data_IF_371201181664
#
_entry.id   IF_371201181664
#
_cell.length_a   1.000
_cell.length_b   1.000
_cell.length_c   1.000
_cell.angle_alpha   90.00
_cell.angle_beta   90.00
_cell.angle_gamma   90.00
#
_symmetry.space_group_name_H-M   'P 1'
#
loop_
_entity.id
_entity.type
_entity.pdbx_description
1 polymer ?
#
# COMPACT_ATOMS: atom_id res chain seq x y z
N UNK A 1 -0.31 -19.92 -51.07
CA UNK A 1 0.19 -21.29 -51.82
C UNK A 1 -0.68 -22.31 -51.85
N UNK A 2 -1.69 -22.99 -52.10
CA UNK A 2 -2.25 -23.67 -53.29
C UNK A 2 -3.51 -23.64 -53.48
N UNK A 3 -3.49 -22.92 -54.32
CA UNK A 3 -5.04 -23.13 -55.13
C UNK A 3 -4.59 -22.48 -57.02
N UNK A 4 -3.64 -22.63 -57.69
CA UNK A 4 -3.46 -22.37 -58.70
C UNK A 4 -2.67 -23.68 -59.91
N UNK A 5 -3.51 -24.83 -60.02
CA UNK A 5 -2.79 -25.60 -60.87
C UNK A 5 -3.80 -26.62 -61.48
N UNK A 6 -5.20 -25.99 -62.17
CA UNK A 6 -6.07 -26.75 -63.12
C UNK A 6 -6.73 -26.02 -63.78
N UNK A 7 -6.00 -25.64 -64.90
CA UNK A 7 -6.55 -25.29 -66.33
C UNK A 7 -5.24 -25.34 -67.54
N UNK A 8 -4.72 -26.24 -67.57
CA UNK A 8 -3.81 -26.53 -69.01
C UNK A 8 -3.50 -27.62 -69.77
N UNK A 9 -4.45 -27.21 -70.61
CA UNK A 9 -4.50 -28.39 -72.06
C UNK A 9 -5.72 -28.25 -72.94
N UNK A 10 -5.05 -27.52 -73.93
CA UNK A 10 -5.19 -28.39 -75.70
C UNK A 10 -5.15 -26.85 -76.45
N UNK A 11 -4.27 -27.40 -77.45
CA UNK A 11 -3.99 -26.80 -78.55
C UNK A 11 -3.47 -27.76 -79.78
N UNK A 12 -3.38 -27.34 -81.00
CA UNK A 12 -4.43 -27.32 -81.65
C UNK A 12 -4.36 -28.30 -82.61
N UNK A 13 -4.68 -28.05 -84.00
CA UNK A 13 -3.27 -28.42 -85.05
C UNK A 13 -3.92 -27.11 -86.02
N UNK A 14 -2.54 -27.01 -86.72
CA UNK A 14 -2.39 -26.11 -88.02
C UNK A 14 -2.26 -26.60 -89.22
N UNK A 15 -2.60 -26.15 -89.95
CA UNK A 15 -2.15 -26.05 -91.70
C UNK A 15 -2.52 -24.23 -92.42
N UNK A 16 -1.45 -23.79 -93.38
CA UNK A 16 -0.51 -24.30 -93.32
C UNK A 16 -0.63 -23.32 -95.15
N UNK A 17 -0.28 -22.68 -95.93
CA UNK A 17 -0.06 -22.03 -97.18
C UNK A 17 -0.54 -20.95 -97.37
N UNK A 18 0.05 -19.79 -97.63
CA UNK A 18 -0.18 -18.40 -98.65
C UNK A 18 0.61 -18.50 -100.08
N UNK A 19 0.11 -17.80 -100.90
CA UNK A 19 -1.05 -16.81 -101.80
C UNK A 19 -0.72 -16.98 -103.03
N UNK A 20 -1.39 -15.96 -103.47
CA UNK A 20 -1.46 -14.84 -104.82
C UNK A 20 -1.99 -15.02 -105.85
N UNK A 21 -2.77 -13.39 -105.79
CA UNK A 21 -2.90 -12.62 -107.35
C UNK A 21 -4.94 -12.92 -107.78
N UNK A 22 -5.04 -11.11 -107.73
CA UNK A 22 -5.12 -10.62 -109.12
C UNK A 22 -6.89 -11.24 -109.34
N UNK A 23 -7.72 -10.48 -109.23
CA UNK A 23 -8.58 -9.47 -109.76
C UNK A 23 -9.49 -8.43 -109.78
N UNK A 24 -9.63 -7.47 -109.68
CA UNK A 24 -9.98 -5.97 -109.82
C UNK A 24 -11.78 -6.41 -110.22
N UNK A 25 -12.51 -6.21 -109.71
CA UNK A 25 -14.69 -6.09 -110.43
C UNK A 25 -15.10 -5.30 -108.53
N UNK A 26 -15.20 -4.30 -109.24
CA UNK A 26 -16.33 -2.88 -108.57
C UNK A 26 -17.36 -3.85 -108.30
N UNK A 27 -18.01 -3.18 -106.97
CA UNK A 27 -19.45 -3.84 -106.54
C UNK A 27 -19.73 -3.02 -105.26
N UNK A 28 -20.28 -1.89 -105.35
CA UNK A 28 -20.48 -0.92 -104.38
C UNK A 28 -21.48 -1.43 -103.80
N UNK A 29 -21.14 -1.60 -101.87
CA UNK A 29 -22.81 -1.59 -101.24
C UNK A 29 -23.24 -2.59 -100.75
N UNK A 30 -22.94 -3.43 -99.61
CA UNK A 30 -23.79 -3.75 -99.18
C UNK A 30 -22.91 -4.59 -97.96
N UNK A 31 -22.89 -4.61 -96.90
CA UNK A 31 -22.06 -5.21 -95.67
C UNK A 31 -23.33 -6.29 -95.76
N UNK A 32 -23.00 -8.06 -95.78
CA UNK A 32 -24.51 -8.89 -95.51
C UNK A 32 -25.14 -8.72 -93.80
N UNK A 33 -26.10 -8.32 -93.89
CA UNK A 33 -27.22 -7.87 -92.99
C UNK A 33 -26.73 -9.13 -91.77
N UNK A 34 -26.45 -10.38 -91.32
CA UNK A 34 -25.78 -10.98 -90.72
C UNK A 34 -24.70 -10.47 -89.78
N UNK A 35 -23.61 -9.92 -90.86
CA UNK A 35 -22.20 -9.61 -89.93
C UNK A 35 -22.70 -8.38 -89.35
N UNK A 36 -24.07 -7.70 -89.49
CA UNK A 36 -24.46 -6.36 -88.99
C UNK A 36 -24.46 -6.40 -87.70
N UNK A 37 -25.62 -7.87 -87.30
CA UNK A 37 -26.81 -8.34 -86.69
C UNK A 37 -25.30 -8.88 -85.40
N UNK A 38 -24.88 -9.61 -85.96
CA UNK A 38 -23.37 -9.81 -85.37
C UNK A 38 -22.52 -8.75 -85.11
N UNK A 39 -22.51 -7.74 -85.23
CA UNK A 39 -21.76 -6.77 -85.10
C UNK A 39 -22.83 -5.83 -83.51
N UNK A 40 -23.71 -5.92 -83.93
CA UNK A 40 -24.78 -5.21 -83.11
C UNK A 40 -25.15 -6.31 -82.07
N UNK A 41 -24.84 -6.99 -82.30
CA UNK A 41 -24.90 -7.77 -80.63
C UNK A 41 -23.81 -7.69 -80.13
N UNK A 42 -22.88 -8.18 -80.55
CA UNK A 42 -21.28 -7.69 -80.38
C UNK A 42 -20.84 -6.33 -79.63
N UNK A 43 -21.97 -5.38 -80.10
CA UNK A 43 -21.60 -4.51 -79.57
C UNK A 43 -22.49 -3.79 -78.25
N UNK A 44 -23.49 -4.43 -78.37
CA UNK A 44 -24.44 -3.99 -77.33
C UNK A 44 -24.34 -4.81 -76.24
N UNK A 45 -23.61 -6.06 -76.13
CA UNK A 45 -22.64 -7.21 -75.20
C UNK A 45 -21.86 -6.38 -74.62
N UNK A 46 -20.20 -5.26 -75.45
CA UNK A 46 -19.61 -4.72 -75.20
C UNK A 46 -20.10 -3.45 -74.67
N UNK A 47 -21.32 -2.92 -74.53
CA UNK A 47 -22.01 -1.63 -74.16
C UNK A 47 -22.50 -1.91 -72.57
N UNK A 48 -22.89 -3.41 -72.41
CA UNK A 48 -23.74 -3.76 -71.30
C UNK A 48 -22.32 -4.38 -69.94
N UNK A 49 -21.21 -5.05 -70.34
CA UNK A 49 -20.05 -4.94 -70.26
C UNK A 49 -19.27 -3.86 -69.59
N UNK A 50 -19.24 -2.64 -69.97
CA UNK A 50 -18.81 -1.18 -69.78
C UNK A 50 -19.58 -0.89 -68.84
N UNK A 51 -21.28 -0.72 -68.87
CA UNK A 51 -21.84 -0.56 -67.83
C UNK A 51 -21.09 -1.51 -66.19
N UNK A 52 -21.05 -2.76 -66.23
CA UNK A 52 -20.76 -3.32 -65.32
C UNK A 52 -19.64 -2.93 -64.76
N UNK A 53 -18.56 -2.72 -65.50
CA UNK A 53 -17.21 -2.29 -65.14
C UNK A 53 -17.41 -0.73 -64.00
N UNK A 54 -18.29 -0.43 -65.00
CA UNK A 54 -18.40 1.56 -64.80
C UNK A 54 -19.30 1.04 -62.43
N UNK A 55 -20.13 0.08 -62.81
CA UNK A 55 -20.64 -0.32 -61.67
C UNK A 55 -19.57 -0.33 -60.57
N UNK A 56 -18.91 -1.61 -61.08
CA UNK A 56 -17.58 -2.19 -60.52
C UNK A 56 -16.76 -1.35 -60.07
N UNK A 57 -16.18 -0.30 -60.67
CA UNK A 57 -15.50 0.62 -60.59
C UNK A 57 -16.08 1.81 -59.27
N UNK A 58 -17.21 2.24 -59.48
CA UNK A 58 -18.21 3.18 -58.54
C UNK A 58 -17.73 1.84 -56.78
N UNK A 59 -18.45 0.94 -56.79
CA UNK A 59 -18.03 0.45 -55.75
C UNK A 59 -17.25 0.15 -55.28
N UNK A 60 -15.96 -0.05 -55.99
CA UNK A 60 -14.19 -0.12 -55.68
C UNK A 60 -13.86 1.06 -55.32
N UNK A 61 -14.16 2.28 -55.66
CA UNK A 61 -13.89 3.67 -54.91
C UNK A 61 -14.78 3.98 -53.72
N UNK A 62 -16.29 3.50 -53.77
CA UNK A 62 -16.55 4.12 -52.13
C UNK A 62 -16.01 2.64 -51.52
N UNK A 63 -15.90 1.43 -51.50
CA UNK A 63 -14.84 0.64 -50.70
C UNK A 63 -13.80 0.77 -50.16
N UNK A 64 -12.97 1.75 -51.15
CA UNK A 64 -11.38 2.41 -50.65
C UNK A 64 -11.61 3.58 -49.86
N UNK A 65 -12.96 4.47 -49.96
CA UNK A 65 -13.11 5.72 -48.95
C UNK A 65 -13.58 5.18 -47.67
N UNK A 66 -14.50 4.02 -47.52
CA UNK A 66 -14.60 3.22 -46.22
C UNK A 66 -13.15 3.58 -45.63
N UNK A 67 -12.42 2.60 -46.52
CA UNK A 67 -11.26 1.96 -45.97
C UNK A 67 -10.54 2.96 -45.36
N UNK A 68 -9.70 3.89 -46.24
CA UNK A 68 -9.45 5.14 -46.07
C UNK A 68 -9.55 5.89 -44.81
N UNK A 69 -11.03 6.36 -44.18
CA UNK A 69 -11.58 6.53 -43.14
C UNK A 69 -11.43 5.60 -42.13
N UNK A 70 -11.65 4.05 -42.33
CA UNK A 70 -11.48 3.41 -41.03
C UNK A 70 -9.57 3.17 -40.82
N UNK A 71 -8.31 3.51 -41.72
CA UNK A 71 -7.52 3.48 -41.96
C UNK A 71 -6.78 4.79 -40.83
N UNK A 72 -7.52 5.98 -41.23
CA UNK A 72 -7.38 7.27 -40.37
C UNK A 72 -7.75 7.19 -39.02
N UNK A 73 -8.74 6.62 -38.86
CA UNK A 73 -9.05 5.52 -37.20
C UNK A 73 -8.18 4.95 -36.31
N UNK A 74 -7.60 4.04 -37.28
CA UNK A 74 -6.81 3.34 -36.74
C UNK A 74 -5.26 4.08 -36.35
N UNK A 75 -5.44 4.95 -37.50
CA UNK A 75 -3.93 5.62 -37.18
C UNK A 75 -4.13 6.62 -35.84
N UNK A 76 -5.20 7.33 -35.63
CA UNK A 76 -5.37 8.01 -34.16
C UNK A 76 -5.03 7.40 -33.40
N UNK A 77 -6.32 5.65 -33.30
CA UNK A 77 -5.85 5.05 -31.89
C UNK A 77 -4.99 4.27 -31.78
N UNK A 78 -4.02 4.55 -32.80
CA UNK A 78 -2.50 3.98 -32.22
C UNK A 78 -1.28 4.99 -31.72
N UNK A 79 -1.78 6.16 -32.57
CA UNK A 79 -1.14 7.41 -31.69
C UNK A 79 -1.29 7.44 -30.25
N UNK A 80 -3.36 7.63 -30.16
CA UNK A 80 -3.45 8.10 -28.32
C UNK A 80 -3.27 6.86 -27.81
N UNK A 81 -2.63 5.63 -28.43
CA UNK A 81 -2.44 4.26 -27.15
C UNK A 81 -0.91 4.30 -27.27
N UNK A 82 0.12 4.99 -28.05
CA UNK A 82 1.54 5.60 -27.49
C UNK A 82 1.54 6.50 -26.82
N UNK A 83 0.60 7.39 -26.48
CA UNK A 83 0.67 8.67 -25.22
C UNK A 83 0.39 7.87 -24.25
N UNK A 84 -1.02 7.12 -24.54
CA UNK A 84 -1.00 6.30 -22.76
C UNK A 84 0.11 5.68 -22.52
N UNK A 85 0.61 4.54 -22.95
CA UNK A 85 1.98 4.01 -22.70
C UNK A 85 2.70 4.60 -22.31
N UNK A 86 3.42 6.03 -22.65
CA UNK A 86 4.28 6.82 -22.29
C UNK A 86 3.72 7.18 -20.94
N UNK A 87 2.47 7.46 -20.48
CA UNK A 87 2.31 8.27 -19.21
C UNK A 87 2.00 6.95 -18.43
N UNK A 88 1.47 5.57 -18.86
CA UNK A 88 1.25 4.43 -17.89
C UNK A 88 3.02 4.37 -17.19
N UNK A 89 4.06 4.47 -18.49
CA UNK A 89 4.97 3.71 -18.17
C UNK A 89 6.07 4.94 -17.45
N UNK A 90 5.50 6.07 -17.20
CA UNK A 90 5.83 6.95 -15.90
C UNK A 90 5.53 6.37 -14.65
N UNK A 91 4.08 6.71 -14.80
CA UNK A 91 3.65 6.43 -13.65
C UNK A 91 3.91 4.99 -12.72
N UNK A 92 3.97 3.93 -13.62
CA UNK A 92 5.68 2.72 -13.45
C UNK A 92 6.81 3.14 -12.41
N UNK A 93 7.08 3.86 -13.15
CA UNK A 93 9.09 4.77 -12.69
C UNK A 93 8.47 5.44 -11.52
N UNK A 94 7.27 5.90 -11.17
CA UNK A 94 7.04 6.70 -10.01
C UNK A 94 6.45 6.06 -9.18
N UNK A 95 6.27 4.92 -9.52
CA UNK A 95 5.30 3.70 -8.19
C UNK A 95 6.96 3.09 -7.77
N UNK A 96 8.05 2.40 -8.76
CA UNK A 96 9.49 1.98 -8.18
C UNK A 96 10.18 3.02 -7.62
N UNK A 97 10.20 4.12 -7.32
CA UNK A 97 10.54 5.32 -6.52
C UNK A 97 10.04 5.22 -5.40
N UNK A 98 8.45 4.70 -5.30
CA UNK A 98 7.74 5.04 -4.10
C UNK A 98 7.98 2.91 -3.64
N UNK A 99 8.18 2.38 -4.16
CA UNK A 99 8.47 0.74 -3.38
C UNK A 99 9.78 1.00 -2.72
N UNK A 100 10.73 2.18 -3.40
CA UNK A 100 12.05 1.64 -3.04
C UNK A 100 11.75 2.03 -1.61
N UNK A 101 11.26 3.51 -1.06
CA UNK A 101 11.03 4.25 0.05
C UNK A 101 10.40 3.45 1.10
N UNK A 102 9.07 2.59 0.44
CA UNK A 102 8.87 1.11 1.24
C UNK A 102 9.29 0.22 1.95
N UNK A 103 10.68 0.23 1.16
CA UNK A 103 11.75 -1.09 1.67
C UNK A 103 12.52 -0.19 3.17
N UNK A 104 12.85 0.82 2.44
CA UNK A 104 13.68 1.99 3.61
C UNK A 104 13.09 1.88 4.65
N UNK A 105 12.04 2.77 4.59
CA UNK A 105 10.90 2.77 5.83
C UNK A 105 10.49 0.97 6.64
N UNK A 106 10.38 0.46 5.94
CA UNK A 106 10.57 -1.33 6.25
C UNK A 106 11.90 -2.10 7.41
N UNK A 107 12.90 -1.07 6.60
CA UNK A 107 13.96 -1.40 7.47
C UNK A 107 14.38 -0.85 8.26
N UNK A 108 14.03 0.68 8.43
CA UNK A 108 14.21 1.41 10.05
C UNK A 108 12.70 0.68 10.93
N UNK A 109 12.03 0.39 10.28
CA UNK A 109 10.62 0.30 11.43
C UNK A 109 11.26 -1.30 11.79
N UNK A 110 12.10 -2.41 10.83
CA UNK A 110 12.25 -3.33 11.53
C UNK A 110 13.54 -3.11 12.92
N UNK A 111 14.46 -1.96 12.47
CA UNK A 111 15.30 -1.34 13.69
C UNK A 111 14.57 -0.75 14.63
N UNK A 112 14.19 -0.19 14.47
CA UNK A 112 13.14 0.20 16.04
C UNK A 112 12.37 -0.96 16.57
N UNK A 113 12.28 -1.59 15.74
CA UNK A 113 11.11 -2.96 17.22
C UNK A 113 12.38 -3.70 17.21
N UNK A 114 13.07 -3.82 16.88
CA UNK A 114 14.31 -4.53 17.44
C UNK A 114 15.07 -4.23 18.25
N UNK A 115 14.95 -2.76 18.78
CA UNK A 115 15.48 -1.50 19.54
C UNK A 115 14.33 -1.64 20.61
N UNK A 116 13.03 -1.55 20.55
CA UNK A 116 11.97 -1.92 21.40
C UNK A 116 12.15 -3.32 22.28
N UNK A 117 12.35 -4.38 21.25
CA UNK A 117 12.46 -5.64 22.06
C UNK A 117 13.63 -5.91 22.47
N UNK A 118 14.87 -5.33 22.29
CA UNK A 118 15.75 -5.08 23.63
C UNK A 118 15.78 -4.47 24.83
N UNK A 119 15.66 -3.36 24.85
CA UNK A 119 14.52 -2.17 25.93
C UNK A 119 13.32 -3.31 26.89
N UNK A 120 12.62 -4.09 26.21
CA UNK A 120 11.67 -4.42 26.96
C UNK A 120 12.68 -5.70 27.40
N UNK A 121 13.46 -6.44 26.95
CA UNK A 121 14.50 -7.31 27.96
C UNK A 121 14.81 -6.95 28.77
N UNK A 122 15.83 -5.85 28.77
CA UNK A 122 16.02 -5.21 29.63
C UNK A 122 15.60 -4.83 30.83
N UNK A 123 14.14 -4.50 30.44
CA UNK A 123 13.10 -3.87 31.39
C UNK A 123 13.20 -5.05 32.17
N UNK A 124 12.64 -6.47 31.79
CA UNK A 124 12.30 -7.39 32.52
C UNK A 124 13.96 -7.77 33.53
N UNK A 125 14.54 -7.72 32.84
CA UNK A 125 15.63 -8.38 33.99
C UNK A 125 15.65 -6.82 34.87
N UNK A 126 15.63 -6.09 34.65
CA UNK A 126 15.04 -4.92 36.08
C UNK A 126 14.31 -5.21 36.99
N UNK A 127 13.07 -5.90 36.23
CA UNK A 127 11.87 -6.20 36.97
C UNK A 127 12.14 -7.30 37.82
N UNK A 128 12.96 -8.41 37.45
CA UNK A 128 13.54 -9.52 38.34
C UNK A 128 14.45 -9.06 39.63
N UNK A 129 15.06 -8.09 39.11
CA UNK A 129 16.10 -7.86 40.37
C UNK A 129 15.12 -6.96 41.29
N UNK A 130 14.18 -6.11 40.55
CA UNK A 130 13.38 -5.28 41.91
C UNK A 130 12.72 -6.39 42.89
N UNK A 131 12.10 -7.47 42.17
CA UNK A 131 11.23 -8.94 42.89
C UNK A 131 12.64 -9.23 43.63
N UNK A 132 13.81 -9.99 43.36
CA UNK A 132 14.69 -10.40 43.99
C UNK A 132 15.16 -9.52 45.52
N UNK A 133 15.00 -8.00 45.01
CA UNK A 133 14.74 -6.95 45.97
C UNK A 133 14.36 -7.07 47.38
N UNK A 134 12.39 -7.31 46.59
CA UNK A 134 11.26 -6.75 47.44
C UNK A 134 11.38 -8.11 48.34
N UNK A 135 12.13 -9.34 48.25
CA UNK A 135 11.97 -10.48 48.71
C UNK A 135 12.86 -10.43 50.13
N UNK A 136 13.94 -10.08 49.68
CA UNK A 136 15.40 -10.01 50.45
C UNK A 136 14.70 -8.69 51.92
N UNK A 137 14.07 -7.60 51.42
CA UNK A 137 13.39 -7.08 52.20
C UNK A 137 12.30 -7.33 53.34
N UNK A 138 11.03 -8.07 52.56
CA UNK A 138 10.29 -8.88 53.46
C UNK A 138 10.86 -9.24 54.67
N UNK A 139 12.25 -10.61 53.97
CA UNK A 139 12.99 -11.17 55.01
C UNK A 139 13.47 -10.72 56.16
N UNK A 140 13.98 -9.06 55.94
CA UNK A 140 14.56 -8.34 56.90
C UNK A 140 13.55 -7.89 57.50
N UNK A 141 11.97 -7.16 57.12
CA UNK A 141 10.67 -6.97 58.16
C UNK A 141 10.68 -8.17 59.00
N UNK A 142 10.40 -9.11 58.64
CA UNK A 142 10.15 -10.02 59.36
C UNK A 142 11.36 -10.51 60.27
N UNK A 143 12.27 -10.39 60.14
CA UNK A 143 13.65 -10.82 60.84
C UNK A 143 13.63 -9.17 62.23
N UNK A 144 13.24 -8.28 61.61
CA UNK A 144 12.97 -7.02 62.88
C UNK A 144 12.22 -6.93 63.08
N UNK A 145 10.38 -7.61 63.11
CA UNK A 145 9.55 -7.87 63.52
C UNK A 145 10.45 -8.59 65.17
N UNK A 146 10.69 -9.83 64.22
CA UNK A 146 11.28 -11.01 65.35
C UNK A 146 11.55 -10.13 66.60
N UNK A 147 12.60 -9.48 65.87
CA UNK A 147 13.87 -9.01 67.44
C UNK A 147 12.74 -7.79 68.06
N UNK A 148 11.94 -7.06 67.61
CA UNK A 148 11.38 -5.95 68.44
C UNK A 148 10.42 -6.89 69.39
N UNK A 149 9.63 -7.87 68.79
CA UNK A 149 8.66 -8.79 69.83
C UNK A 149 9.58 -9.51 71.23
N UNK A 150 11.03 -9.79 70.50
CA UNK A 150 11.47 -10.50 71.82
C UNK A 150 11.98 -8.87 72.78
N UNK A 151 12.20 -8.07 72.07
CA UNK A 151 12.86 -6.74 72.90
C UNK A 151 11.52 -6.25 74.04
N UNK A 152 10.52 -6.53 73.45
CA UNK A 152 9.06 -6.43 74.09
C UNK A 152 8.65 -6.93 75.46
N UNK A 153 8.80 -8.82 74.90
CA UNK A 153 8.91 -9.66 75.88
C UNK A 153 9.79 -9.76 77.32
N UNK A 154 11.04 -8.91 77.00
CA UNK A 154 12.30 -8.86 77.63
C UNK A 154 11.99 -7.46 78.98
N UNK A 155 11.35 -6.18 77.90
CA UNK A 155 10.72 -5.16 78.85
C UNK A 155 9.29 -5.54 79.58
N UNK A 156 8.69 -6.75 79.53
CA UNK A 156 7.72 -7.29 80.80
C UNK A 156 8.50 -7.89 81.33
N UNK A 157 9.41 -8.51 81.16
CA UNK A 157 9.87 -9.33 82.26
C UNK A 157 10.86 -8.33 83.15
N UNK A 158 11.88 -7.08 82.65
CA UNK A 158 11.94 -6.40 82.86
C UNK A 158 11.07 -5.65 84.03
N UNK A 159 9.82 -5.39 83.73
CA UNK A 159 8.55 -4.37 83.96
C UNK A 159 8.65 -5.40 85.32
N UNK A 160 8.22 -6.80 85.26
CA UNK A 160 7.54 -7.81 86.68
C UNK A 160 9.22 -7.52 87.41
N UNK A 161 10.02 -7.28 87.28
CA UNK A 161 11.20 -7.38 88.03
C UNK A 161 11.32 -5.99 88.98
N UNK A 162 10.93 -5.11 88.16
CA UNK A 162 10.75 -3.38 88.78
C UNK A 162 9.52 -3.20 89.52
N UNK A 163 8.61 -4.04 89.46
CA UNK A 163 7.42 -4.43 90.36
C UNK A 163 7.69 -4.75 91.82
N UNK A 164 8.18 -6.24 91.65
CA UNK A 164 9.28 -7.12 92.86
C UNK A 164 9.78 -5.45 93.96
N UNK A 165 11.26 -5.13 92.99
CA UNK A 165 11.71 -4.30 94.02
C UNK A 165 11.23 -2.78 94.16
N UNK A 166 10.23 -2.63 94.07
CA UNK A 166 8.96 -1.16 94.34
C UNK A 166 8.66 -2.54 95.65
N UNK A 167 7.72 -3.16 95.97
CA UNK A 167 7.50 -4.00 96.77
C UNK A 167 8.69 -4.15 98.03
N UNK A 168 9.31 -4.67 97.56
CA UNK A 168 10.71 -4.81 98.40
C UNK A 168 11.20 -3.86 99.24
N UNK A 169 11.58 -2.57 98.92
CA UNK A 169 11.13 -1.29 98.81
C UNK A 169 10.39 -0.71 100.02
N UNK A 170 9.20 -1.00 99.57
CA UNK A 170 8.17 -0.61 100.56
C UNK A 170 8.22 -1.33 101.72
N UNK A 171 8.09 -2.83 101.51
CA UNK A 171 8.24 -4.12 102.61
C UNK A 171 9.45 -3.19 103.84
N UNK A 172 11.28 -3.21 103.14
CA UNK A 172 11.77 -2.84 103.76
C UNK A 172 11.85 -1.09 104.80
N UNK A 173 10.92 0.11 104.10
CA UNK A 173 10.52 0.93 104.67
C UNK A 173 9.35 1.07 105.64
N UNK A 174 8.72 -0.51 105.46
CA UNK A 174 7.56 -0.68 106.95
C UNK A 174 8.76 -1.18 107.90
N UNK A 175 10.00 -2.49 107.51
CA UNK A 175 10.49 -2.45 108.10
C UNK A 175 11.45 -1.57 109.42
N UNK A 176 11.97 -0.52 108.72
CA UNK A 176 12.63 0.47 109.22
C UNK A 176 11.62 1.44 110.31
N UNK A 177 10.47 1.63 109.52
CA UNK A 177 9.90 2.20 110.17
C UNK A 177 9.23 1.61 111.79
N UNK A 178 9.31 0.25 111.46
CA UNK A 178 9.01 -0.46 113.01
C UNK A 178 10.27 -0.68 113.53
N UNK A 179 11.30 -1.26 113.38
CA UNK A 179 12.56 -0.45 113.91
C UNK A 179 12.65 0.67 114.62
N UNK A 180 12.15 1.81 113.76
CA UNK A 180 12.55 3.13 114.69
C UNK A 180 11.72 3.23 115.91
N UNK A 181 10.44 3.17 116.19
CA UNK A 181 9.24 2.84 117.01
C UNK A 181 9.74 2.27 117.88
N UNK A 182 10.48 0.87 117.92
CA UNK A 182 11.12 -0.45 118.99
C UNK A 182 12.37 0.23 119.37
N UNK A 183 13.05 1.34 118.84
CA UNK A 183 14.65 2.12 118.98
C UNK A 183 13.95 3.55 120.50
N UNK A 184 12.93 4.17 119.72
CA UNK A 184 12.36 5.38 120.76
C UNK A 184 11.69 4.04 122.05
N UNK A 185 11.05 3.04 121.75
CA UNK A 185 10.63 2.45 122.99
C UNK A 185 11.98 2.26 123.85
N UNK A 186 13.18 1.40 123.79
CA UNK A 186 14.06 1.32 124.62
C UNK A 186 14.64 2.29 124.87
N UNK A 187 14.74 3.31 124.68
CA UNK A 187 15.12 4.77 125.37
C UNK A 187 16.66 5.20 125.18
N UNK A 188 17.41 5.35 126.17
CA UNK A 188 18.60 5.22 125.84
C UNK A 188 19.67 4.69 125.13
N UNK A 189 19.36 3.11 125.50
CA UNK A 189 20.10 2.09 124.53
C UNK A 189 19.70 2.19 123.07
N UNK A 190 18.09 2.32 123.21
CA UNK A 190 18.03 2.44 121.49
C UNK A 190 18.68 3.34 120.44
N UNK A 191 18.96 4.65 120.83
CA UNK A 191 19.55 6.08 120.21
C UNK A 191 20.66 5.29 118.92
N UNK A 192 21.62 4.20 119.43
CA UNK A 192 22.38 3.65 118.11
C UNK A 192 21.41 3.54 116.96
N UNK A 193 20.43 2.51 117.35
CA UNK A 193 19.90 1.76 116.45
C UNK A 193 18.79 2.63 115.66
N UNK A 194 18.28 3.60 116.45
CA UNK A 194 17.27 4.80 115.87
C UNK A 194 17.94 5.30 114.36
N UNK A 195 19.54 5.51 114.43
CA UNK A 195 20.06 6.62 113.59
C UNK A 195 19.96 5.50 112.23
N UNK A 196 20.55 4.28 112.72
CA UNK A 196 20.14 3.01 111.51
C UNK A 196 18.98 2.52 110.82
N UNK A 197 18.04 2.75 111.49
CA UNK A 197 16.70 3.25 111.28
C UNK A 197 16.51 3.77 110.30
N UNK A 198 16.47 4.69 111.02
CA UNK A 198 16.15 6.08 109.84
C UNK A 198 17.08 6.22 108.33
N UNK A 199 18.04 5.49 108.96
CA UNK A 199 18.92 5.56 107.01
C UNK A 199 18.35 4.63 106.12
N UNK A 200 18.22 3.57 106.77
CA UNK A 200 17.53 2.15 105.72
C UNK A 200 16.06 3.09 105.44
N UNK A 201 15.74 3.73 106.37
CA UNK A 201 14.01 3.99 105.78
C UNK A 201 14.54 5.09 104.42
N UNK A 202 15.37 5.79 104.69
CA UNK A 202 15.39 7.00 103.42
C UNK A 202 16.64 6.50 102.00
N UNK A 203 16.78 4.98 102.45
CA UNK A 203 17.35 4.54 101.55
C UNK A 203 16.20 3.65 100.87
N UNK A 204 15.21 3.07 101.59
CA UNK A 204 14.24 2.47 100.99
C UNK A 204 13.28 3.29 100.41
N UNK A 205 12.92 5.13 100.88
CA UNK A 205 12.40 5.42 100.01
C UNK A 205 12.87 6.34 98.52
N UNK A 206 14.29 6.34 98.76
CA UNK A 206 15.18 6.70 97.44
C UNK A 206 15.06 5.24 96.81
N UNK A 207 15.23 4.69 97.09
CA UNK A 207 14.80 2.94 96.32
C UNK A 207 13.82 2.73 95.51
N UNK A 208 12.46 2.95 96.77
CA UNK A 208 11.09 3.28 95.84
C UNK A 208 10.82 4.19 95.13
N UNK A 209 11.64 5.64 94.77
CA UNK A 209 11.13 6.53 93.83
C UNK A 209 12.22 6.14 92.66
N UNK A 210 13.29 5.83 92.80
CA UNK A 210 13.80 5.35 91.60
C UNK A 210 13.42 4.10 90.97
N UNK A 211 12.99 3.24 91.57
CA UNK A 211 12.08 2.42 90.58
C UNK A 211 10.97 2.46 90.16
N UNK A 212 10.14 3.61 90.33
CA UNK A 212 9.03 4.73 89.87
C UNK A 212 9.54 4.69 88.56
N UNK A 213 10.59 5.72 88.97
CA UNK A 213 10.98 6.54 87.86
C UNK A 213 11.30 5.29 86.39
N UNK A 214 12.52 4.03 87.42
CA UNK A 214 12.63 3.42 85.89
C UNK A 214 11.10 2.08 85.37
N UNK A 215 9.93 2.31 86.17
CA UNK A 215 9.02 1.50 85.83
C UNK A 215 8.59 2.85 84.85
N UNK A 216 8.10 3.83 84.48
CA UNK A 216 7.90 4.78 83.69
C UNK A 216 8.78 4.61 82.63
N UNK A 217 10.41 4.55 82.46
CA UNK A 217 10.80 3.92 81.32
C UNK A 217 10.67 2.77 80.68
N UNK A 218 10.10 1.65 81.47
CA UNK A 218 10.48 0.57 81.30
C UNK A 218 8.92 0.50 80.28
N UNK A 219 7.44 1.05 80.82
CA UNK A 219 6.10 1.55 79.96
C UNK A 219 6.48 2.68 78.49
N UNK A 220 7.56 3.32 78.92
CA UNK A 220 7.54 3.96 77.07
C UNK A 220 8.11 2.89 76.43
N UNK A 221 9.24 2.31 76.81
CA UNK A 221 9.93 1.14 76.09
C UNK A 221 8.98 0.22 75.64
N UNK A 222 8.26 -0.33 76.42
CA UNK A 222 7.27 -0.89 76.19
C UNK A 222 6.16 -0.20 74.90
N UNK A 223 5.88 0.71 74.83
CA UNK A 223 4.65 1.30 74.06
C UNK A 223 5.61 1.47 72.77
N UNK A 224 6.17 2.24 73.05
CA UNK A 224 7.45 2.57 71.61
C UNK A 224 7.72 1.02 70.76
N UNK A 225 8.12 -0.40 71.63
CA UNK A 225 7.99 -1.32 70.99
C UNK A 225 6.73 -1.88 70.32
N UNK A 226 5.75 -1.97 71.21
CA UNK A 226 4.27 -2.06 70.36
C UNK A 226 4.11 -1.55 69.44
N UNK A 227 4.06 -0.36 68.97
CA UNK A 227 4.16 0.79 68.02
C UNK A 227 4.92 0.36 66.63
N UNK A 228 6.18 0.07 66.93
CA UNK A 228 7.57 -0.27 65.94
C UNK A 228 6.79 -1.93 65.71
N UNK A 229 6.14 -2.59 66.45
CA UNK A 229 5.78 -3.64 65.90
C UNK A 229 4.37 -4.06 64.76
N UNK A 230 3.72 -2.66 65.00
CA UNK A 230 2.40 -2.34 64.47
C UNK A 230 3.07 -1.68 62.96
N UNK A 231 4.00 -0.56 63.06
CA UNK A 231 4.73 -0.37 61.96
C UNK A 231 5.48 -1.26 60.85
N UNK A 232 5.69 -2.37 61.54
CA UNK A 232 6.56 -3.32 60.74
C UNK A 232 5.23 -4.34 60.45
N UNK A 233 3.92 -4.41 60.79
CA UNK A 233 3.37 -5.28 60.16
C UNK A 233 2.57 -4.45 58.99
N UNK A 234 2.36 -2.79 59.06
CA UNK A 234 1.72 -2.05 58.00
C UNK A 234 3.15 -2.32 56.95
N UNK A 235 4.21 -1.61 57.41
CA UNK A 235 4.85 -2.00 55.63
C UNK A 235 5.32 -3.46 55.41
N UNK A 236 5.01 -4.46 55.71
CA UNK A 236 5.18 -5.86 55.01
C UNK A 236 3.62 -5.69 54.29
N UNK A 237 2.31 -5.75 54.68
CA UNK A 237 1.40 -5.19 53.80
C UNK A 237 1.44 -4.53 52.91
N UNK A 238 2.36 -3.33 53.11
CA UNK A 238 2.67 -2.28 52.01
C UNK A 238 3.57 -3.18 50.50
N UNK A 239 4.73 -3.91 50.93
CA UNK A 239 5.22 -4.54 50.59
C UNK A 239 4.96 -6.06 49.61
N UNK A 240 3.40 -6.21 50.15
CA UNK A 240 2.74 -7.06 49.27
C UNK A 240 2.23 -6.48 48.13
N UNK A 241 1.72 -5.41 48.56
CA UNK A 241 1.31 -4.35 47.45
C UNK A 241 1.76 -4.27 46.28
N UNK A 242 3.23 -3.48 46.24
CA UNK A 242 4.64 -3.22 45.56
C UNK A 242 5.28 -4.57 45.11
N UNK A 243 5.03 -5.73 45.60
CA UNK A 243 5.50 -6.91 45.05
C UNK A 243 4.59 -7.19 43.53
N UNK A 244 3.18 -7.06 44.06
CA UNK A 244 2.32 -7.04 43.03
C UNK A 244 2.39 -6.00 41.63
N UNK A 245 2.38 -5.07 41.97
CA UNK A 245 2.56 -3.65 41.12
C UNK A 245 3.78 -4.06 40.31
N UNK A 246 4.73 -4.38 41.33
CA UNK A 246 5.89 -5.13 40.08
C UNK A 246 5.74 -6.17 39.65
N UNK A 247 5.04 -7.30 38.93
CA UNK A 247 4.29 -8.14 38.57
C UNK A 247 3.83 -7.95 37.68
N UNK A 248 3.55 -6.71 37.76
CA UNK A 248 2.36 -6.12 36.90
C UNK A 248 2.69 -5.55 35.36
N UNK A 249 4.03 -4.55 36.24
CA UNK A 249 4.84 -4.01 35.20
C UNK A 249 6.03 -5.06 34.49
N UNK A 250 5.99 -6.18 35.21
CA UNK A 250 6.84 -7.29 35.02
C UNK A 250 5.72 -7.82 33.61
N UNK A 251 4.36 -8.12 33.42
CA UNK A 251 2.95 -8.64 32.57
C UNK A 251 3.52 -7.93 31.01
N UNK A 252 3.67 -6.14 31.51
CA UNK A 252 3.08 -4.92 30.78
C UNK A 252 4.67 -5.29 29.99
N UNK A 253 5.93 -5.26 30.24
CA UNK A 253 7.13 -5.80 29.23
C UNK A 253 7.42 -6.91 28.20
N UNK A 254 6.26 -7.74 29.45
CA UNK A 254 6.92 -9.05 28.44
C UNK A 254 5.16 -8.95 27.15
N UNK A 255 4.25 -8.29 27.27
CA UNK A 255 3.24 -7.50 26.37
C UNK A 255 4.05 -7.38 25.19
N UNK A 256 4.56 -6.13 25.41
CA UNK A 256 5.14 -4.98 24.86
C UNK A 256 6.22 -5.92 24.05
N UNK A 257 7.23 -7.00 24.91
CA UNK A 257 8.06 -7.99 23.95
C UNK A 257 7.56 -8.76 22.53
N UNK A 258 6.46 -9.17 22.72
CA UNK A 258 5.24 -10.17 22.20
C UNK A 258 5.15 -8.75 20.90
N UNK A 259 4.60 -7.87 20.97
CA UNK A 259 4.07 -7.04 20.03
C UNK A 259 5.20 -6.38 19.02
N UNK A 260 6.63 -6.45 19.78
CA UNK A 260 7.61 -6.32 18.99
C UNK A 260 7.86 -7.43 18.26
N UNK A 261 8.03 -8.11 18.41
CA UNK A 261 7.71 -9.88 17.83
C UNK A 261 7.17 -9.76 16.48
N UNK A 262 5.31 -9.68 16.70
CA UNK A 262 4.65 -9.47 16.31
C UNK A 262 4.94 -8.16 15.00
N UNK A 263 5.67 -6.97 15.26
CA UNK A 263 6.10 -6.01 14.36
C UNK A 263 6.67 -6.64 13.61
N UNK A 264 7.42 -7.52 14.21
CA UNK A 264 9.09 -7.78 13.21
C UNK A 264 8.55 -8.56 11.99
N UNK A 265 7.47 -9.71 12.92
CA UNK A 265 6.92 -10.32 11.56
C UNK A 265 5.88 -9.92 10.14
N UNK A 266 5.61 -8.70 10.92
CA UNK A 266 4.68 -7.88 10.29
C UNK A 266 5.52 -6.75 9.00
N UNK A 267 6.53 -6.35 9.27
CA UNK A 267 8.02 -5.48 8.57
C UNK A 267 8.45 -6.58 7.71
N UNK A 268 8.74 -7.74 8.26
CA UNK A 268 9.49 -8.96 7.18
C UNK A 268 8.12 -9.28 5.62
N UNK A 269 6.77 -9.15 6.31
CA UNK A 269 5.64 -9.40 5.19
C UNK A 269 5.59 -8.17 4.33
N UNK A 270 6.10 -6.97 4.89
CA UNK A 270 5.95 -5.52 4.24
C UNK A 270 6.88 -5.37 3.05
N UNK A 271 8.21 -6.25 3.22
CA UNK A 271 9.50 -5.95 2.82
C UNK A 271 9.30 -7.28 1.62
N UNK A 272 8.28 -8.25 1.79
CA UNK A 272 8.32 -9.26 0.54
C UNK A 272 7.73 -9.18 0.08
N UNK A 273 6.35 -8.00 0.20
CA UNK A 273 5.43 -7.53 -0.82
C UNK A 273 6.11 -6.52 -1.57
N UNK A 274 6.73 -5.41 -0.94
CA UNK A 274 7.72 -4.46 -1.77
C UNK A 274 7.99 -5.18 -2.47
N UNK A 275 9.05 -6.30 -2.58
CA UNK A 275 9.89 -7.04 -3.96
C UNK A 275 8.81 -7.70 -4.53
N UNK A 276 8.07 -8.22 -4.08
CA UNK A 276 7.03 -8.44 -5.47
C UNK A 276 6.23 -7.44 -6.10
N UNK A 277 6.16 -6.53 -5.68
CA UNK A 277 6.13 -5.02 -5.97
C UNK A 277 6.82 -4.64 -7.37
N UNK A 278 8.03 -4.72 -7.02
CA UNK A 278 9.37 -4.37 -8.31
C UNK A 278 9.08 -5.33 -9.21
N UNK A 279 9.11 -6.58 -8.54
CA UNK A 279 8.92 -7.77 -9.85
C UNK A 279 8.04 -6.88 -10.94
N UNK A 280 5.96 -7.38 -10.37
CA UNK A 280 4.97 -6.76 -11.11
C UNK A 280 5.25 -5.53 -11.86
N UNK A 281 6.08 -4.61 -11.19
CA UNK A 281 6.72 -2.82 -11.93
C UNK A 281 7.24 -3.31 -13.38
N UNK A 282 8.36 -4.45 -13.01
CA UNK A 282 8.94 -4.53 -14.37
C UNK A 282 8.50 -5.03 -15.59
N UNK A 283 7.04 -6.11 -14.84
CA UNK A 283 6.40 -6.99 -15.94
C UNK A 283 6.11 -6.07 -16.87
N UNK A 284 4.78 -4.81 -16.20
CA UNK A 284 4.08 -3.97 -16.58
C UNK A 284 5.36 -2.89 -17.57
N UNK A 285 6.47 -2.63 -17.19
CA UNK A 285 6.86 -1.82 -18.36
C UNK A 285 7.77 -2.64 -19.64
N UNK A 286 7.64 -3.83 -19.39
CA UNK A 286 7.98 -4.80 -20.18
C UNK A 286 6.43 -5.18 -21.29
N UNK A 287 5.52 -5.22 -20.25
CA UNK A 287 4.20 -4.89 -21.24
C UNK A 287 3.72 -3.73 -22.04
N UNK A 288 4.26 -2.56 -21.49
CA UNK A 288 3.46 -1.24 -22.26
C UNK A 288 4.97 -1.14 -23.61
N UNK A 289 5.93 -1.47 -23.32
CA UNK A 289 7.34 -1.90 -24.61
C UNK A 289 6.46 -2.65 -25.96
N UNK A 290 5.70 -3.73 -25.20
CA UNK A 290 5.37 -4.20 -26.59
C UNK A 290 3.74 -4.09 -26.94
N UNK A 291 2.85 -3.54 -26.35
CA UNK A 291 2.30 -2.33 -26.71
C UNK A 291 2.66 -1.24 -27.60
N UNK A 292 3.55 -0.32 -27.18
CA UNK A 292 4.50 0.70 -28.24
C UNK A 292 4.79 0.12 -29.62
N UNK A 293 5.42 -1.01 -29.19
CA UNK A 293 5.50 -1.67 -30.13
C UNK A 293 4.87 -1.90 -31.48
N UNK A 294 3.76 -2.53 -31.14
CA UNK A 294 2.56 -2.83 -32.03
C UNK A 294 1.81 -1.43 -32.28
N UNK A 295 1.59 -0.37 -32.02
CA UNK A 295 1.11 0.14 -31.86
C UNK A 295 1.84 1.39 -33.27
N UNK A 296 3.09 1.51 -33.37
CA UNK A 296 4.37 1.89 -34.08
C UNK A 296 4.29 1.17 -35.48
N UNK A 297 4.29 -0.07 -34.93
CA UNK A 297 3.79 -1.54 -36.36
C UNK A 297 2.42 -0.85 -37.09
N UNK A 298 0.86 -0.31 -36.49
CA UNK A 298 -0.12 -0.07 -36.59
C UNK A 298 -0.09 1.35 -37.39
N UNK A 299 0.84 2.21 -37.01
CA UNK A 299 1.07 3.59 -38.27
C UNK A 299 1.80 3.22 -39.15
N UNK A 300 2.52 2.20 -39.24
CA UNK A 300 3.42 1.73 -40.52
C UNK A 300 2.11 1.42 -40.98
N UNK A 301 1.63 0.28 -41.03
CA UNK A 301 1.00 -0.58 -41.70
C UNK A 301 -0.27 0.50 -42.39
N UNK A 302 -1.03 1.21 -41.33
CA UNK A 302 -2.36 2.22 -42.19
C UNK A 302 -1.27 3.37 -42.59
N UNK A 303 0.03 3.86 -42.58
CA UNK A 303 0.46 4.85 -43.62
C UNK A 303 0.77 4.01 -44.59
N UNK A 304 0.87 2.68 -45.30
CA UNK A 304 1.14 1.82 -46.26
C UNK A 304 -0.39 1.54 -46.91
N UNK A 305 -1.34 0.92 -45.86
CA UNK A 305 -3.05 0.83 -46.64
C UNK A 305 -3.41 2.26 -47.17
N UNK A 306 -3.36 3.09 -46.55
CA UNK A 306 -3.90 4.91 -47.28
C UNK A 306 -2.83 4.86 -48.53
N UNK A 307 -1.80 4.83 -48.45
CA UNK A 307 -1.04 5.05 -49.97
C UNK A 307 -1.58 3.96 -50.77
N UNK A 308 -1.58 2.85 -50.59
CA UNK A 308 -2.35 1.44 -51.36
C UNK A 308 -3.59 2.21 -52.05
N UNK A 309 -4.25 3.00 -50.83
CA UNK A 309 -6.01 3.45 -51.44
C UNK A 309 -5.61 4.17 -52.07
N UNK A 310 -4.86 5.34 -51.85
CA UNK A 310 -4.57 6.32 -53.32
C UNK A 310 -3.87 5.63 -54.52
N UNK A 311 -3.29 5.05 -54.71
CA UNK A 311 -2.99 4.42 -56.09
C UNK A 311 -4.28 3.65 -56.50
N UNK A 312 -5.10 3.04 -55.81
CA UNK A 312 -6.40 2.46 -56.11
C UNK A 312 -7.33 2.87 -56.81
N UNK A 313 -7.47 4.39 -56.09
CA UNK A 313 -8.84 5.44 -56.27
C UNK A 313 -7.51 6.04 -57.84
N UNK A 314 -6.55 5.89 -57.91
CA UNK A 314 -6.20 7.17 -59.08
C UNK A 314 -6.10 6.04 -60.49
N UNK A 315 -5.97 4.48 -60.22
CA UNK A 315 -6.58 3.75 -61.11
C UNK A 315 -8.11 3.18 -61.34
N UNK A 316 -9.16 4.17 -60.55
CA UNK A 316 -10.11 3.75 -60.05
C UNK A 316 -10.62 4.88 -61.37
N UNK A 317 -10.15 5.89 -61.22
CA UNK A 317 -10.21 6.91 -62.24
C UNK A 317 -10.01 7.05 -63.40
N UNK A 318 -8.71 6.28 -63.77
CA UNK A 318 -7.77 6.02 -64.89
C UNK A 318 -8.69 4.83 -65.68
N UNK A 319 -9.06 4.39 -65.23
CA UNK A 319 -10.10 3.35 -65.93
C UNK A 319 -11.34 3.68 -66.43
N UNK A 320 -12.08 4.40 -65.13
CA UNK A 320 -13.63 4.88 -65.41
C UNK A 320 -13.31 6.35 -66.80
N UNK A 321 -12.05 6.82 -67.03
CA UNK A 321 -11.80 7.88 -67.96
C UNK A 321 -11.66 7.21 -69.29
N UNK A 322 -10.80 5.72 -69.35
CA UNK A 322 -11.06 5.23 -70.35
C UNK A 322 -12.38 4.40 -70.84
N UNK A 323 -13.38 3.89 -70.05
CA UNK A 323 -14.52 3.72 -70.26
C UNK A 323 -15.44 4.82 -70.71
N UNK A 324 -15.30 6.25 -69.71
CA UNK A 324 -15.85 6.95 -70.47
C UNK A 324 -15.71 7.68 -71.30
N UNK A 325 -14.25 7.43 -72.09
CA UNK A 325 -14.33 8.03 -73.40
C UNK A 325 -14.10 7.16 -74.49
N UNK A 326 -14.46 5.91 -74.94
CA UNK A 326 -14.87 4.73 -75.56
C UNK A 326 -16.71 5.42 -76.17
N UNK A 327 -17.44 5.72 -74.70
CA UNK A 327 -18.80 6.46 -75.15
C UNK A 327 -18.79 7.41 -75.76
N UNK A 328 -17.87 8.16 -75.96
CA UNK A 328 -17.65 9.44 -76.83
C UNK A 328 -17.30 9.01 -78.38
N UNK A 329 -17.52 8.21 -79.03
CA UNK A 329 -17.02 7.98 -80.41
C UNK A 329 -18.43 8.39 -80.91
N UNK A 330 -18.89 9.64 -81.67
CA UNK A 330 -19.62 9.74 -82.86
C UNK A 330 -19.62 8.88 -84.06
N UNK A 331 -21.01 8.24 -84.09
CA UNK A 331 -20.92 7.93 -85.71
C UNK A 331 -20.87 9.45 -86.58
N UNK A 332 -19.82 8.63 -88.00
CA UNK A 332 -19.46 9.85 -88.80
C UNK A 332 -20.59 9.69 -90.34
N UNK A 333 -21.60 10.96 -89.92
CA UNK A 333 -22.44 11.01 -91.28
C UNK A 333 -21.39 12.17 -92.31
N UNK A 334 -21.11 11.79 -93.73
CA UNK A 334 -20.73 12.38 -94.26
C UNK A 334 -21.39 13.88 -94.25
N UNK A 335 -20.01 14.82 -95.23
CA UNK A 335 -20.28 16.13 -95.51
C UNK A 335 -20.72 16.27 -97.40
N UNK A 336 -20.66 17.61 -97.16
CA UNK A 336 -21.27 18.34 -98.58
C UNK A 336 -22.87 18.44 -99.26
N UNK A 337 -23.45 19.67 -99.46
CA UNK A 337 -23.07 20.47 -100.15
C UNK A 337 -22.71 22.17 -100.12
N UNK A 338 -22.17 23.05 -100.47
CA UNK A 338 -21.95 24.54 -100.36
C UNK A 338 -22.71 25.12 -101.78
N UNK A 339 -23.58 25.85 -101.11
CA UNK A 339 -23.06 27.30 -102.36
C UNK A 339 -24.70 28.40 -101.88
N UNK A 340 -24.01 29.75 -102.26
CA UNK A 340 -24.96 30.61 -102.54
C UNK A 340 -25.54 31.56 -101.54
N UNK A 341 -24.26 32.69 -100.87
CA UNK A 341 -24.33 34.12 -100.51
C UNK A 341 -25.27 35.23 -101.23
N UNK A 342 -25.84 36.35 -101.26
CA UNK A 342 -25.72 37.20 -99.35
C UNK A 342 -27.01 37.85 -99.47
N UNK A 343 -27.25 38.81 -98.01
CA UNK A 343 -28.05 39.73 -98.82
C UNK A 343 -28.81 40.02 -96.83
N UNK A 344 -28.60 41.09 -96.44
CA UNK A 344 -28.67 41.93 -95.14
C UNK A 344 -28.78 42.14 -94.22
N UNK A 345 -28.59 42.67 -93.00
CA UNK A 345 -29.34 42.62 -91.45
C UNK A 345 -30.11 43.71 -91.34
N UNK A 346 -30.83 44.35 -90.08
CA UNK A 346 -30.49 43.90 -88.77
C UNK A 346 -31.78 43.70 -87.74
N UNK A 347 -31.72 43.61 -86.59
CA UNK A 347 -32.43 43.63 -85.31
C UNK A 347 -32.38 43.31 -84.24
N UNK A 348 -31.94 44.66 -83.22
CA UNK A 348 -32.03 44.12 -81.85
C UNK A 348 -32.85 43.51 -81.22
N UNK A 349 -32.17 43.02 -80.31
CA UNK A 349 -32.58 43.69 -78.70
C UNK A 349 -31.72 42.69 -77.42
N UNK A 350 -31.28 43.66 -76.70
CA UNK A 350 -31.32 43.78 -75.25
C UNK A 350 -31.07 42.39 -74.32
N UNK A 351 -30.07 41.33 -73.39
CA UNK A 351 -29.72 42.42 -72.21
C UNK A 351 -30.57 41.87 -71.39
N UNK A 352 -30.66 41.59 -69.60
CA UNK A 352 -29.36 40.98 -69.24
C UNK A 352 -29.41 40.25 -67.70
N UNK A 353 -28.08 39.73 -67.54
CA UNK A 353 -27.79 39.69 -66.08
C UNK A 353 -28.72 38.92 -64.73
N UNK A 354 -28.61 37.84 -63.65
CA UNK A 354 -26.72 37.41 -63.11
C UNK A 354 -27.10 37.30 -61.77
N UNK A 355 -26.23 36.29 -61.38
CA UNK A 355 -25.93 36.05 -60.28
C UNK A 355 -27.20 35.96 -58.64
N UNK A 356 -26.67 35.05 -57.97
CA UNK A 356 -26.10 34.60 -57.08
C UNK A 356 -25.79 33.27 -55.96
N UNK A 357 -24.65 32.72 -55.87
CA UNK A 357 -24.36 32.01 -55.05
C UNK A 357 -24.09 32.72 -53.75
N UNK A 358 -24.56 31.79 -52.49
CA UNK A 358 -24.00 32.20 -50.96
C UNK A 358 -24.81 31.87 -50.13
N UNK A 359 -24.66 31.73 -48.45
CA UNK A 359 -23.47 30.46 -47.97
C UNK A 359 -24.46 29.15 -47.84
#
# INVERSE_FOLDING_TARGET
>A
IDEMAAMRSLSPPSRGGDPVAHTTGSESGRVPEADMLTLRVEHESTLSHLEDIYEAVREITEAAEVLSESSRRMADGASDQTGTVTRTTNTVEALSDRIDRISENAEEAADATEGTRQQAMRGLEQIQGIIEGMDRLRSQVEANARKARRLGERSVEIGSIVELIGEISNRTDMLALNATIESVRAGDHGRGFAVVAEEIRKLAERTAAATREIGTLVEAIQADTHESIRALADEEAQMDQETQRVHEAGSALERINRMAEDSARLVDGISHSANDQVLAARDLVAGMQRISEVSRLILGETTQIRQEIRVLVSRCDRLRALTGARRRVPETTPAADTNGDPGRPPGRNRRPLAIEVTP
#
